data_IF_458399994393
#
_entry.id   IF_458399994393
#
_cell.length_a   1.000
_cell.length_b   1.000
_cell.length_c   1.000
_cell.angle_alpha   90.00
_cell.angle_beta   90.00
_cell.angle_gamma   90.00
#
_symmetry.space_group_name_H-M   'P 1'
#
loop_
_entity.id
_entity.type
_entity.pdbx_description
1 polymer ?
#
# COMPACT_ATOMS: atom_id res chain seq x y z
N UNK A 1 -1.31 25.02 -15.77
CA UNK A 1 -1.63 24.04 -16.28
C UNK A 1 -0.77 23.19 -15.08
N UNK A 2 -1.67 21.93 -14.98
CA UNK A 2 -0.94 20.75 -13.94
C UNK A 2 0.60 20.22 -14.44
N UNK A 3 2.09 19.99 -13.73
CA UNK A 3 2.84 19.68 -13.61
C UNK A 3 2.93 18.32 -14.49
N UNK A 4 3.36 18.38 -15.66
CA UNK A 4 3.81 16.94 -16.33
C UNK A 4 4.68 16.24 -15.66
N UNK A 5 5.81 17.04 -15.06
CA UNK A 5 7.01 16.30 -14.79
C UNK A 5 7.07 15.09 -13.90
N UNK A 6 6.48 15.05 -12.78
CA UNK A 6 6.05 13.96 -12.03
C UNK A 6 5.67 12.93 -12.80
N UNK A 7 4.73 12.41 -14.09
CA UNK A 7 3.89 12.17 -15.03
C UNK A 7 6.11 11.31 -15.70
N UNK A 8 6.16 12.26 -16.30
CA UNK A 8 7.58 11.79 -17.21
C UNK A 8 8.68 11.10 -16.47
N UNK A 9 8.64 11.59 -14.97
CA UNK A 9 9.89 11.06 -14.21
C UNK A 9 9.46 9.77 -14.32
N UNK A 10 8.06 9.74 -13.69
CA UNK A 10 7.31 8.05 -13.42
C UNK A 10 7.46 6.97 -14.67
N UNK A 11 7.05 7.81 -16.25
CA UNK A 11 7.39 6.91 -16.80
C UNK A 11 8.96 6.16 -17.08
N UNK A 12 9.81 7.38 -17.20
CA UNK A 12 11.48 7.10 -17.21
C UNK A 12 12.06 6.78 -16.47
N UNK A 13 11.52 6.60 -15.12
CA UNK A 13 12.27 5.28 -14.58
C UNK A 13 11.55 3.68 -14.10
N UNK A 14 9.94 4.06 -15.19
CA UNK A 14 9.05 2.98 -15.10
C UNK A 14 9.87 2.15 -16.72
N UNK A 15 10.49 3.13 -17.56
CA UNK A 15 11.53 2.45 -18.91
C UNK A 15 12.55 1.79 -18.11
N UNK A 16 13.10 2.41 -17.45
CA UNK A 16 14.89 1.38 -16.56
C UNK A 16 13.88 0.13 -16.03
N UNK A 17 12.96 0.26 -15.57
CA UNK A 17 12.55 -0.72 -14.62
C UNK A 17 12.10 -2.13 -15.55
N UNK A 18 11.59 -1.83 -16.99
CA UNK A 18 11.60 -2.73 -17.55
C UNK A 18 12.64 -2.89 -18.29
N UNK A 19 13.60 -2.09 -18.79
CA UNK A 19 14.85 -2.60 -19.54
C UNK A 19 15.86 -3.53 -18.63
N UNK A 20 15.67 -3.35 -16.86
CA UNK A 20 16.45 -4.13 -16.17
C UNK A 20 15.42 -5.61 -16.28
N UNK A 21 14.42 -5.84 -16.37
CA UNK A 21 13.88 -7.26 -15.84
C UNK A 21 13.92 -8.23 -17.17
N UNK A 22 13.68 -7.09 -18.72
CA UNK A 22 14.06 -7.42 -20.10
C UNK A 22 14.86 -8.67 -20.09
N UNK A 23 15.85 -8.54 -19.62
CA UNK A 23 16.81 -9.62 -20.43
C UNK A 23 17.13 -10.86 -19.43
N UNK A 24 17.00 -10.67 -18.05
CA UNK A 24 16.49 -12.37 -17.28
C UNK A 24 15.87 -13.16 -17.80
N UNK A 25 14.58 -12.97 -18.75
CA UNK A 25 14.09 -14.22 -19.61
C UNK A 25 14.92 -14.46 -20.25
N UNK A 26 15.79 -14.06 -21.19
CA UNK A 26 17.27 -14.51 -22.05
C UNK A 26 17.79 -15.18 -21.44
N UNK A 27 18.09 -14.96 -20.15
CA UNK A 27 19.60 -15.22 -19.21
C UNK A 27 18.70 -16.73 -18.35
N UNK A 28 17.35 -16.57 -18.65
CA UNK A 28 16.97 -18.15 -17.81
C UNK A 28 16.77 -18.92 -19.07
N UNK A 29 16.26 -18.30 -20.27
CA UNK A 29 16.51 -19.29 -21.14
C UNK A 29 17.60 -20.02 -21.81
N UNK A 30 18.58 -19.23 -21.70
CA UNK A 30 19.82 -19.80 -22.02
C UNK A 30 20.66 -20.75 -20.94
N UNK A 31 20.53 -20.56 -19.84
CA UNK A 31 20.77 -21.54 -18.69
C UNK A 31 20.30 -22.86 -18.64
N UNK A 32 18.90 -22.61 -18.72
CA UNK A 32 17.84 -23.67 -19.30
C UNK A 32 18.68 -24.69 -20.23
N UNK A 33 18.58 -23.94 -20.86
CA UNK A 33 19.19 -24.59 -22.28
C UNK A 33 20.74 -25.06 -22.28
N UNK A 34 21.21 -24.83 -21.87
CA UNK A 34 22.74 -24.90 -21.32
C UNK A 34 22.58 -26.41 -20.39
N UNK A 35 21.84 -26.13 -19.33
CA UNK A 35 21.87 -27.34 -18.26
C UNK A 35 21.19 -28.71 -18.72
N UNK A 36 19.93 -28.18 -19.37
CA UNK A 36 19.43 -29.96 -20.38
C UNK A 36 21.06 -30.18 -21.01
N UNK A 37 21.41 -29.74 -21.84
CA UNK A 37 22.51 -29.69 -23.51
C UNK A 37 23.53 -30.63 -22.21
N UNK A 38 23.78 -30.25 -21.17
CA UNK A 38 25.26 -30.67 -20.26
C UNK A 38 24.67 -31.93 -19.41
N UNK A 39 23.37 -32.13 -18.91
CA UNK A 39 22.60 -33.16 -18.62
C UNK A 39 22.29 -34.61 -19.44
N UNK A 40 21.97 -33.97 -20.68
CA UNK A 40 22.27 -34.98 -22.00
C UNK A 40 23.45 -35.76 -22.04
N UNK A 41 25.09 -34.93 -22.17
CA UNK A 41 26.09 -35.29 -22.09
C UNK A 41 26.66 -36.58 -21.03
N UNK A 42 25.49 -36.32 -20.16
CA UNK A 42 26.05 -36.96 -18.54
C UNK A 42 25.20 -38.24 -18.98
N UNK A 43 24.41 -38.82 -20.17
CA UNK A 43 23.55 -39.68 -20.11
C UNK A 43 22.13 -39.37 -18.65
N UNK A 44 22.04 -38.56 -18.40
CA UNK A 44 20.86 -37.74 -17.21
C UNK A 44 19.88 -37.44 -18.56
N UNK A 45 19.16 -37.67 -19.40
CA UNK A 45 17.93 -37.31 -20.12
C UNK A 45 17.03 -37.05 -19.23
N UNK A 46 16.08 -36.07 -19.37
CA UNK A 46 14.73 -35.35 -18.22
C UNK A 46 13.84 -36.62 -18.66
N UNK A 47 13.44 -37.79 -17.72
CA UNK A 47 12.59 -38.55 -18.10
C UNK A 47 11.04 -38.10 -18.35
N UNK A 48 10.43 -36.85 -18.55
CA UNK A 48 9.44 -36.40 -18.24
C UNK A 48 9.71 -34.90 -18.68
N UNK A 49 8.21 -34.55 -19.02
CA UNK A 49 7.92 -32.98 -19.02
C UNK A 49 7.88 -32.47 -17.31
N UNK A 50 7.64 -33.12 -16.56
CA UNK A 50 7.61 -32.50 -15.17
C UNK A 50 9.25 -32.32 -14.95
N UNK A 51 9.74 -32.95 -15.08
CA UNK A 51 11.80 -32.66 -14.56
C UNK A 51 11.98 -31.36 -15.38
N UNK A 52 11.47 -31.12 -16.54
CA UNK A 52 11.75 -29.77 -17.23
C UNK A 52 10.90 -28.51 -16.59
N UNK A 53 9.97 -28.84 -16.20
CA UNK A 53 9.52 -27.73 -15.15
C UNK A 53 10.12 -27.30 -14.34
N UNK A 54 10.42 -28.60 -13.83
CA UNK A 54 11.15 -28.44 -11.83
C UNK A 54 12.76 -27.66 -12.18
N UNK A 55 13.17 -27.93 -13.50
CA UNK A 55 14.82 -27.89 -13.68
C UNK A 55 14.31 -25.84 -14.45
N UNK A 56 13.65 -25.45 -14.65
CA UNK A 56 13.16 -24.06 -15.32
C UNK A 56 12.46 -23.73 -14.13
N UNK A 57 11.51 -23.58 -13.55
CA UNK A 57 11.81 -23.48 -12.06
C UNK A 57 12.77 -23.23 -11.13
N UNK A 58 13.67 -24.02 -10.89
CA UNK A 58 14.75 -23.87 -10.78
C UNK A 58 15.62 -22.89 -10.73
N UNK A 59 15.75 -22.27 -11.82
CA UNK A 59 16.89 -21.39 -12.85
C UNK A 59 16.28 -20.25 -12.69
N UNK A 60 15.08 -20.27 -12.64
CA UNK A 60 13.83 -19.16 -12.84
C UNK A 60 14.10 -18.33 -11.22
N UNK A 61 13.72 -19.79 -10.49
CA UNK A 61 14.03 -18.65 -8.74
C UNK A 61 15.44 -18.50 -8.68
N UNK A 62 16.62 -19.00 -9.33
CA UNK A 62 17.55 -18.28 -8.98
C UNK A 62 18.41 -17.01 -9.50
N UNK A 63 18.11 -17.09 -10.75
CA UNK A 63 17.94 -16.12 -11.43
C UNK A 63 17.29 -14.83 -10.87
N UNK A 64 15.77 -14.85 -10.76
CA UNK A 64 15.41 -13.59 -10.01
C UNK A 64 15.91 -13.46 -8.47
N UNK A 65 16.18 -14.30 -8.12
CA UNK A 65 16.05 -14.22 -6.54
C UNK A 65 17.56 -13.06 -6.44
N UNK A 66 18.59 -14.18 -7.20
CA UNK A 66 19.73 -12.91 -7.60
C UNK A 66 19.79 -11.76 -7.89
N UNK A 67 18.64 -11.36 -9.32
CA UNK A 67 18.07 -10.29 -9.30
C UNK A 67 17.67 -9.10 -8.18
N UNK A 68 17.15 -9.80 -7.12
CA UNK A 68 16.22 -9.19 -6.70
C UNK A 68 16.92 -8.92 -5.46
N UNK A 69 18.15 -9.51 -5.11
CA UNK A 69 19.14 -8.91 -4.31
C UNK A 69 20.43 -8.16 -4.18
N UNK A 70 20.07 -7.61 -5.71
CA UNK A 70 20.78 -6.96 -6.20
C UNK A 70 20.80 -5.21 -5.83
N UNK A 71 22.11 -4.93 -4.96
CA UNK A 71 21.88 -3.53 -4.75
C UNK A 71 21.04 -2.10 -6.07
N UNK A 72 21.71 -2.57 -7.24
CA UNK A 72 21.06 -1.33 -8.59
C UNK A 72 19.53 -2.18 -8.67
N UNK A 73 19.16 -3.33 -8.71
CA UNK A 73 17.73 -3.27 -8.66
C UNK A 73 17.16 -2.73 -7.38
N UNK A 74 17.48 -2.71 -6.41
CA UNK A 74 17.14 -2.58 -5.37
C UNK A 74 17.10 -1.02 -5.35
N UNK A 75 17.86 -0.35 -5.73
CA UNK A 75 18.07 1.20 -5.81
C UNK A 75 17.20 1.74 -6.99
N UNK A 76 16.54 1.28 -7.78
CA UNK A 76 16.00 1.21 -8.76
C UNK A 76 14.16 1.36 -8.62
N UNK A 77 14.14 0.03 -7.65
CA UNK A 77 13.00 -0.28 -7.08
C UNK A 77 12.07 1.28 -6.29
N UNK A 78 13.53 1.41 -5.57
CA UNK A 78 13.43 2.84 -4.57
C UNK A 78 13.03 3.78 -5.18
N UNK A 79 14.10 4.10 -6.32
CA UNK A 79 13.42 5.38 -7.90
C UNK A 79 12.31 4.79 -7.73
N UNK A 80 11.66 4.28 -8.20
CA UNK A 80 10.04 3.72 -8.99
C UNK A 80 9.33 4.15 -8.28
N UNK A 81 9.37 3.57 -6.97
CA UNK A 81 8.63 3.90 -5.86
C UNK A 81 8.00 5.38 -5.82
N UNK A 82 9.51 5.96 -5.55
CA UNK A 82 9.27 7.47 -4.87
C UNK A 82 8.85 8.25 -5.97
N UNK A 83 8.80 7.70 -7.43
CA UNK A 83 8.15 8.72 -8.51
C UNK A 83 6.42 8.39 -8.57
N UNK A 84 6.40 7.27 -8.09
CA UNK A 84 4.74 6.53 -8.53
C UNK A 84 4.28 7.53 -7.12
N UNK A 85 5.04 8.11 -5.93
CA UNK A 85 4.33 8.70 -5.00
C UNK A 85 4.24 9.65 -5.30
N UNK A 86 5.16 10.73 -5.66
CA UNK A 86 5.55 11.85 -6.35
C UNK A 86 4.33 12.22 -7.35
N UNK A 87 4.26 11.01 -8.70
CA UNK A 87 2.81 11.50 -9.01
C UNK A 87 1.52 11.08 -8.59
N UNK A 88 1.43 10.02 -7.65
CA UNK A 88 -0.20 10.15 -6.66
C UNK A 88 -0.36 11.37 -6.18
N UNK A 89 0.64 12.59 -5.68
CA UNK A 89 0.37 13.29 -4.94
C UNK A 89 -0.28 14.65 -6.13
N UNK A 90 0.33 15.08 -6.97
CA UNK A 90 0.36 15.47 -8.07
C UNK A 90 -1.29 15.42 -8.74
N UNK A 91 -1.46 13.73 -8.98
CA UNK A 91 -2.74 13.79 -8.99
C UNK A 91 -3.90 14.14 -8.46
N UNK A 92 -3.76 13.89 -6.96
CA UNK A 92 -4.48 14.53 -5.54
C UNK A 92 -5.01 15.89 -6.04
N UNK A 93 -3.48 16.63 -6.48
CA UNK A 93 -3.59 18.34 -6.16
C UNK A 93 -4.54 18.70 -7.10
N UNK A 94 -4.20 18.02 -8.17
CA UNK A 94 -5.19 18.05 -9.71
C UNK A 94 -6.57 18.09 -9.34
N UNK A 95 -7.10 16.64 -8.49
CA UNK A 95 -8.22 16.77 -8.03
C UNK A 95 -8.95 17.72 -7.37
N UNK A 96 -8.28 17.90 -6.27
CA UNK A 96 -8.25 18.85 -5.45
C UNK A 96 -8.95 20.53 -6.27
N UNK A 97 -7.91 20.83 -7.14
CA UNK A 97 -7.87 21.44 -8.15
C UNK A 97 -9.05 22.00 -9.19
N UNK A 98 -9.15 21.10 -9.51
CA UNK A 98 -10.53 20.28 -10.80
C UNK A 98 -11.67 20.73 -9.79
N UNK A 99 -12.03 20.26 -8.29
CA UNK A 99 -13.10 20.16 -7.49
C UNK A 99 -13.46 21.84 -7.55
N UNK A 100 -12.47 22.69 -6.78
CA UNK A 100 -12.45 23.88 -7.03
C UNK A 100 -13.09 24.73 -7.49
N UNK A 101 -12.25 24.98 -8.94
CA UNK A 101 -12.94 25.01 -10.37
C UNK A 101 -14.03 25.23 -10.62
N UNK A 102 -14.65 24.29 -10.65
CA UNK A 102 -15.93 23.57 -10.85
C UNK A 102 -17.12 23.89 -9.38
N UNK A 103 -16.63 24.44 -8.08
CA UNK A 103 -17.82 24.65 -6.95
C UNK A 103 -17.96 23.04 -6.18
N UNK A 104 -16.94 21.94 -6.72
CA UNK A 104 -17.47 21.09 -6.06
C UNK A 104 -17.01 20.96 -4.44
N UNK A 105 -17.25 20.11 -3.19
CA UNK A 105 -16.45 20.01 -2.45
C UNK A 105 -15.21 19.40 -2.63
N UNK A 106 -14.65 19.85 -2.08
CA UNK A 106 -12.87 19.26 -2.10
C UNK A 106 -12.84 17.98 -1.26
N UNK A 107 -11.56 17.06 -0.94
CA UNK A 107 -11.88 16.37 -0.20
C UNK A 107 -10.99 16.52 1.13
N UNK A 108 -10.02 17.83 0.94
CA UNK A 108 -9.82 18.50 2.57
C UNK A 108 -11.08 18.85 3.43
N UNK A 109 -11.83 19.81 2.28
CA UNK A 109 -13.07 20.26 2.79
C UNK A 109 -13.93 19.59 3.72
N UNK A 110 -14.26 17.95 3.16
CA UNK A 110 -15.27 17.32 3.28
C UNK A 110 -14.27 16.30 4.79
N UNK A 111 -12.99 15.84 4.89
CA UNK A 111 -12.41 15.47 6.26
C UNK A 111 -12.05 16.59 6.45
N UNK A 112 -12.51 17.40 6.88
CA UNK A 112 -12.55 18.57 7.46
C UNK A 112 -13.86 18.99 8.44
N UNK A 113 -15.27 18.24 7.49
CA UNK A 113 -16.84 18.18 7.74
C UNK A 113 -16.40 17.04 8.55
N UNK A 114 -15.87 16.13 8.45
CA UNK A 114 -15.95 14.96 9.08
C UNK A 114 -15.54 14.53 10.23
N UNK A 115 -14.31 15.47 10.52
CA UNK A 115 -13.43 15.16 12.02
C UNK A 115 -14.56 16.09 12.65
N UNK A 116 -15.08 17.00 12.96
CA UNK A 116 -15.84 18.21 13.26
C UNK A 116 -17.42 17.74 13.77
N UNK A 117 -17.47 16.81 12.82
CA UNK A 117 -18.62 16.19 13.08
C UNK A 117 -18.55 14.76 13.77
N UNK A 118 -17.33 13.83 14.01
CA UNK A 118 -16.76 13.17 15.20
C UNK A 118 -16.89 14.17 16.23
N UNK A 119 -15.77 15.04 16.78
CA UNK A 119 -15.61 15.32 17.60
C UNK A 119 -16.63 16.02 18.44
N UNK A 120 -18.03 16.61 17.31
CA UNK A 120 -19.30 17.09 18.09
C UNK A 120 -20.00 15.84 18.45
N UNK A 121 -20.10 14.70 17.53
CA UNK A 121 -20.64 13.42 18.24
C UNK A 121 -20.15 12.90 19.52
N UNK A 122 -18.80 12.88 20.02
CA UNK A 122 -17.64 12.85 21.14
C UNK A 122 -18.51 13.31 22.05
N UNK A 123 -18.41 14.71 21.61
CA UNK A 123 -19.18 15.70 23.10
C UNK A 123 -20.43 15.42 23.14
N UNK A 124 -21.48 15.38 22.40
CA UNK A 124 -22.49 15.17 23.04
C UNK A 124 -22.55 13.79 23.92
N UNK A 125 -21.93 12.41 23.20
CA UNK A 125 -21.88 11.39 24.02
C UNK A 125 -21.07 11.90 25.59
N UNK A 126 -20.29 12.46 25.67
CA UNK A 126 -19.42 13.03 26.44
C UNK A 126 -21.08 13.51 27.82
N UNK A 127 -21.10 14.60 27.05
CA UNK A 127 -22.41 15.68 27.98
C UNK A 127 -23.45 14.59 28.52
N UNK A 128 -23.91 13.08 27.20
CA UNK A 128 -24.96 12.50 27.96
C UNK A 128 -24.53 11.65 28.99
N UNK A 129 -23.28 11.28 29.14
CA UNK A 129 -22.87 10.14 30.15
C UNK A 129 -22.62 11.33 31.79
N UNK A 130 -22.33 12.28 31.29
CA UNK A 130 -22.61 13.46 32.39
C UNK A 130 -23.42 13.77 32.97
N UNK A 131 -24.77 13.87 32.63
CA UNK A 131 -26.01 14.15 32.50
C UNK A 131 -26.75 12.80 33.08
N UNK A 132 -25.95 11.89 32.80
CA UNK A 132 -26.76 10.17 33.22
C UNK A 132 -25.95 10.22 35.01
N UNK A 133 -25.32 10.81 35.37
CA UNK A 133 -24.18 10.29 36.29
C UNK A 133 -24.62 11.16 37.54
N UNK A 134 -24.91 12.58 36.71
CA UNK A 134 -25.46 13.23 37.58
C UNK A 134 -26.73 13.06 38.15
N UNK A 135 -27.78 12.46 37.58
CA UNK A 135 -29.04 12.11 37.89
C UNK A 135 -28.65 10.78 38.49
N UNK A 136 -28.33 9.71 38.05
CA UNK A 136 -27.72 8.86 39.73
C UNK A 136 -27.41 9.34 40.91
N UNK A 137 -26.15 9.94 40.43
CA UNK A 137 -25.99 10.99 42.05
C UNK A 137 -26.91 11.42 43.14
N UNK A 138 -28.10 12.44 42.24
CA UNK A 138 -28.74 13.36 42.90
C UNK A 138 -30.19 11.88 43.29
N UNK A 139 -30.17 10.93 42.53
CA UNK A 139 -31.02 9.58 42.84
C UNK A 139 -30.65 8.82 44.42
N UNK A 140 -29.00 8.73 44.60
CA UNK A 140 -28.48 8.46 45.25
C UNK A 140 -29.01 9.20 47.22
N UNK A 141 -28.36 10.50 46.84
CA UNK A 141 -28.58 11.43 47.79
C UNK A 141 -29.73 11.24 47.75
N UNK A 142 -30.77 11.43 47.13
CA UNK A 142 -32.20 11.51 47.79
C UNK A 142 -32.60 10.18 48.35
N UNK A 143 -31.95 8.78 48.10
CA UNK A 143 -31.95 7.62 49.33
C UNK A 143 -31.63 7.57 50.57
N UNK A 144 -30.36 8.32 50.45
CA UNK A 144 -29.94 8.27 51.52
C UNK A 144 -30.37 9.10 52.76
N UNK A 145 -30.76 10.34 52.12
CA UNK A 145 -31.59 11.27 53.16
C UNK A 145 -32.93 10.69 53.50
N UNK A 146 -33.15 9.87 52.83
CA UNK A 146 -34.75 8.96 53.40
C UNK A 146 -34.77 8.21 54.18
N UNK A 147 -33.54 7.63 54.50
CA UNK A 147 -32.89 6.25 55.18
C UNK A 147 -32.33 6.92 56.23
N UNK A 148 -32.49 8.30 56.79
CA UNK A 148 -31.45 8.86 57.82
C UNK A 148 -32.81 9.44 58.69
N UNK A 149 -33.34 10.05 57.61
CA UNK A 149 -34.93 10.54 58.68
C UNK A 149 -36.45 8.79 58.90
N UNK A 150 -35.56 7.89 58.85
CA UNK A 150 -36.12 6.83 59.03
C UNK A 150 -35.42 5.99 60.19
N UNK A 151 -34.95 6.38 61.52
CA UNK A 151 -33.97 5.58 62.38
C UNK A 151 -34.66 6.77 63.58
#
# INVERSE_FOLDING_TARGET
>A
LPSMAPAAELMAVGQEYLLAVVPLWAQICQQFQHEVAARRQRGEAMDNAGAAMDLWNNILDRTLMEFNRSTDFANLQQRFLRAAMRQRLEVRKMAEQTAQAVDLPTRTELDDVYRRLHDLTREVHGLRRELRALRQTGGDTRAVIKSDKGS
#
